data_IF_827569880379
#
_entry.id   IF_827569880379
#
_cell.length_a   1.000
_cell.length_b   1.000
_cell.length_c   1.000
_cell.angle_alpha   90.00
_cell.angle_beta   90.00
_cell.angle_gamma   90.00
#
_symmetry.space_group_name_H-M   'P 1'
#
loop_
_entity.id
_entity.type
_entity.pdbx_description
1 polymer ?
#
# COMPACT_ATOMS: atom_id res chain seq x y z
N UNK A 1 -12.18 26.27 -5.84
CA UNK A 1 -13.22 24.83 -5.21
C UNK A 1 -12.10 24.40 -3.99
N UNK A 2 -11.04 24.28 -3.82
CA UNK A 2 -10.94 23.72 -2.82
C UNK A 2 -10.11 24.56 -1.73
N UNK A 3 -9.73 25.69 -2.05
CA UNK A 3 -9.30 27.32 -1.15
C UNK A 3 -9.59 26.86 0.26
N UNK A 4 -10.40 26.71 0.16
CA UNK A 4 -11.27 26.71 1.67
C UNK A 4 -11.80 25.52 2.75
N UNK A 5 -11.09 24.47 1.82
CA UNK A 5 -11.39 22.99 2.51
C UNK A 5 -10.81 22.25 1.45
N UNK A 6 -10.77 21.10 2.05
CA UNK A 6 -10.64 19.38 1.52
C UNK A 6 -11.64 17.83 2.01
N UNK A 7 -12.29 17.92 1.61
CA UNK A 7 -12.69 16.67 1.62
C UNK A 7 -13.00 15.13 0.34
N UNK A 8 -11.56 14.67 1.40
CA UNK A 8 -10.55 13.24 0.54
C UNK A 8 -11.64 12.35 1.12
N UNK A 9 -11.95 11.64 -0.02
CA UNK A 9 -12.93 10.25 0.22
C UNK A 9 -12.46 8.84 0.76
N UNK A 10 -10.63 8.77 0.45
CA UNK A 10 -10.21 8.00 0.04
C UNK A 10 -8.46 8.57 0.65
N UNK A 11 -7.48 7.91 0.71
CA UNK A 11 -6.15 7.77 1.19
C UNK A 11 -5.28 6.66 0.30
N UNK A 12 -4.52 7.18 -0.19
CA UNK A 12 -3.63 6.03 -0.91
C UNK A 12 -1.95 6.18 -0.32
N UNK A 13 -1.69 5.14 0.34
CA UNK A 13 -1.09 4.59 0.64
C UNK A 13 0.33 4.55 -0.70
N UNK A 14 1.29 4.89 -1.12
CA UNK A 14 1.95 4.36 -2.36
C UNK A 14 3.36 4.89 -2.26
N UNK A 15 4.11 3.93 -3.84
CA UNK A 15 5.35 4.28 -3.41
C UNK A 15 5.80 6.03 -3.95
N UNK A 16 6.92 6.52 -3.80
CA UNK A 16 7.54 7.55 -4.24
C UNK A 16 8.23 7.59 -5.54
N UNK A 17 7.73 6.13 -6.54
CA UNK A 17 7.78 5.85 -7.98
C UNK A 17 7.15 7.26 -8.65
N UNK A 18 8.11 8.42 -9.49
CA UNK A 18 7.68 9.27 -10.05
C UNK A 18 6.45 9.17 -11.49
N UNK A 19 6.57 7.75 -11.56
CA UNK A 19 5.91 7.20 -12.61
C UNK A 19 4.11 6.24 -11.50
N UNK A 20 4.23 6.83 -10.56
CA UNK A 20 2.86 6.32 -9.74
C UNK A 20 2.11 7.88 -9.00
N UNK A 21 1.64 8.79 -9.99
CA UNK A 21 1.02 9.55 -8.92
C UNK A 21 -0.57 8.56 -9.07
N UNK A 22 -1.06 8.74 -7.73
CA UNK A 22 -2.01 8.02 -7.02
C UNK A 22 -3.77 9.21 -7.76
N UNK A 23 -3.57 10.28 -7.94
CA UNK A 23 -4.08 10.91 -8.38
C UNK A 23 -4.84 10.88 -9.78
N UNK A 24 -3.51 10.71 -10.86
CA UNK A 24 -3.43 10.31 -12.30
C UNK A 24 -3.91 8.51 -12.79
N UNK A 25 -3.50 7.76 -11.50
CA UNK A 25 -4.14 6.26 -11.63
C UNK A 25 -4.93 6.13 -11.52
N UNK A 26 -6.15 7.05 -10.42
CA UNK A 26 -7.58 6.64 -10.22
C UNK A 26 -8.44 8.01 -10.45
N UNK A 27 -7.99 8.26 -11.62
CA UNK A 27 -8.72 10.04 -12.19
C UNK A 27 -9.39 10.74 -11.19
N UNK A 28 -8.31 11.20 -10.58
CA UNK A 28 -9.34 12.10 -9.21
C UNK A 28 -8.39 13.83 -9.54
N UNK A 29 -8.84 14.50 -9.08
CA UNK A 29 -9.12 15.99 -8.70
C UNK A 29 -8.08 16.43 -7.71
N UNK A 30 -7.63 17.51 -7.34
CA UNK A 30 -6.80 18.23 -6.25
C UNK A 30 -8.03 17.92 -5.17
N UNK A 31 -7.75 17.45 -3.95
CA UNK A 31 -9.09 17.83 -3.17
C UNK A 31 -9.22 16.11 -2.64
N UNK A 32 -9.63 15.42 -3.76
CA UNK A 32 -10.43 14.00 -3.79
C UNK A 32 -10.03 12.98 -3.27
N UNK A 33 -8.59 12.68 -2.66
CA UNK A 33 -7.72 11.82 -1.97
C UNK A 33 -6.58 12.57 -1.56
N UNK A 34 -6.19 11.82 -0.11
CA UNK A 34 -5.30 12.29 0.14
C UNK A 34 -3.57 11.07 -0.42
N UNK A 35 -2.55 11.67 -0.83
CA UNK A 35 -1.57 11.09 -1.18
C UNK A 35 -0.56 10.90 -0.14
N UNK A 36 -0.26 9.55 0.19
CA UNK A 36 0.76 9.68 0.92
C UNK A 36 1.91 8.42 0.30
N UNK A 37 3.35 9.13 0.25
CA UNK A 37 4.18 8.61 -0.59
C UNK A 37 5.47 8.18 0.18
N UNK A 38 5.42 7.02 0.31
CA UNK A 38 7.22 6.38 0.54
C UNK A 38 7.21 5.25 0.03
N UNK A 39 8.89 4.73 -0.32
CA UNK A 39 9.57 4.10 -1.17
C UNK A 39 9.64 2.93 -0.47
N UNK A 40 9.11 2.10 -1.94
CA UNK A 40 8.46 0.62 -1.59
C UNK A 40 7.04 0.33 -0.69
N UNK A 41 5.98 1.59 -0.35
CA UNK A 41 4.64 1.77 0.24
C UNK A 41 5.13 1.04 1.81
N UNK A 42 6.02 1.23 2.05
CA UNK A 42 6.28 0.55 3.74
C UNK A 42 5.86 1.44 4.66
N UNK A 43 5.69 0.64 5.91
CA UNK A 43 4.50 1.39 6.42
C UNK A 43 5.51 1.68 7.88
N UNK A 44 5.23 3.10 8.52
CA UNK A 44 6.14 3.46 9.48
C UNK A 44 5.09 4.68 10.54
N UNK A 45 5.13 4.80 11.92
CA UNK A 45 4.63 5.54 12.65
C UNK A 45 4.48 6.62 11.90
N UNK A 46 4.72 7.41 11.36
CA UNK A 46 4.04 8.76 10.64
C UNK A 46 3.75 8.40 9.83
N UNK A 47 3.85 7.42 8.74
CA UNK A 47 2.59 6.99 8.20
C UNK A 47 1.32 6.65 8.36
N UNK A 48 1.42 5.99 9.49
CA UNK A 48 0.00 5.33 10.29
C UNK A 48 -0.71 6.53 11.18
N UNK A 49 0.15 7.67 11.33
CA UNK A 49 -0.41 8.62 12.00
C UNK A 49 -0.96 9.94 11.04
N UNK A 50 -0.63 9.87 9.87
CA UNK A 50 -1.05 10.47 8.24
C UNK A 50 -2.87 9.96 8.19
N UNK A 51 -2.53 8.09 8.60
CA UNK A 51 -3.74 7.58 7.88
C UNK A 51 -4.79 7.56 9.18
N UNK A 52 -4.40 8.04 10.00
CA UNK A 52 -5.14 7.75 11.23
C UNK A 52 -5.94 10.22 10.93
N UNK A 53 -5.51 10.61 11.11
CA UNK A 53 -5.60 11.97 10.51
C UNK A 53 -6.58 11.89 9.21
N UNK A 54 -5.74 11.63 8.12
CA UNK A 54 -6.96 11.41 6.77
C UNK A 54 -8.76 10.66 7.35
N UNK A 55 -8.69 9.56 7.77
CA UNK A 55 -9.81 8.71 8.40
C UNK A 55 -10.43 9.51 9.21
N UNK A 56 -9.79 9.32 10.75
CA UNK A 56 -10.40 9.89 11.84
C UNK A 56 -11.04 11.50 12.42
N UNK A 57 -9.60 12.37 11.24
CA UNK A 57 -10.04 13.79 11.54
C UNK A 57 -10.90 14.48 10.24
N UNK A 58 -10.05 13.73 9.11
CA UNK A 58 -10.86 14.17 7.74
C UNK A 58 -12.12 13.34 7.11
N UNK A 59 -12.45 12.51 7.48
CA UNK A 59 -13.01 11.20 7.35
C UNK A 59 -13.04 10.75 5.72
N UNK A 60 -12.35 10.67 5.69
CA UNK A 60 -11.85 9.72 4.32
C UNK A 60 -12.48 8.17 5.04
N UNK A 61 -12.75 7.52 3.62
CA UNK A 61 -13.62 5.86 4.57
C UNK A 61 -12.80 4.84 3.82
N UNK A 62 -12.06 5.13 2.55
CA UNK A 62 -11.12 3.86 2.42
C UNK A 62 -9.99 4.35 2.13
N UNK A 63 -8.69 3.12 2.77
CA UNK A 63 -7.88 3.34 2.79
C UNK A 63 -7.23 2.04 1.67
N UNK A 64 -6.52 2.71 0.65
CA UNK A 64 -6.06 1.68 -0.67
C UNK A 64 -3.63 1.91 -0.29
N UNK A 65 -4.03 0.50 -0.07
CA UNK A 65 -1.73 -0.24 0.00
C UNK A 65 -1.40 -0.08 -1.49
N UNK A 66 -1.23 0.89 -2.37
CA UNK A 66 -0.69 0.71 -3.27
C UNK A 66 0.21 0.32 -3.96
N UNK A 67 1.04 -0.99 -4.09
CA UNK A 67 1.97 -1.08 -4.53
C UNK A 67 2.20 -0.90 -6.23
N UNK A 68 3.35 -1.36 -6.64
CA UNK A 68 3.52 -1.20 -8.19
C UNK A 68 4.50 -2.15 -8.98
N UNK A 69 4.45 -2.63 -10.12
CA UNK A 69 5.12 -3.05 -10.98
C UNK A 69 6.69 -2.66 -10.75
N UNK A 70 7.93 -3.45 -10.96
CA UNK A 70 9.33 -3.03 -11.16
C UNK A 70 9.84 -1.85 -10.25
N UNK A 71 9.08 -1.77 -8.96
CA UNK A 71 9.43 -1.16 -8.31
C UNK A 71 11.06 -1.22 -7.56
N UNK A 72 11.58 -0.32 -7.92
CA UNK A 72 13.31 0.35 -7.37
C UNK A 72 13.26 -0.06 -6.05
N UNK A 73 12.85 -0.02 -4.57
CA UNK A 73 12.73 -0.14 -3.38
C UNK A 73 12.26 -1.71 -3.19
N UNK A 74 11.49 -2.67 -3.49
CA UNK A 74 11.40 -4.07 -3.75
C UNK A 74 12.90 -4.67 -4.53
N UNK A 75 13.06 -3.94 -5.84
CA UNK A 75 14.53 -4.74 -5.71
C UNK A 75 15.76 -4.43 -4.92
N UNK A 76 15.79 -3.25 -4.85
CA UNK A 76 16.67 -3.16 -3.66
C UNK A 76 17.02 -3.62 -2.40
N UNK A 77 15.69 -4.43 -2.02
CA UNK A 77 15.50 -5.13 -0.63
C UNK A 77 15.93 -6.73 -1.01
N UNK A 78 15.23 -7.28 -2.33
CA UNK A 78 15.56 -8.80 -3.05
C UNK A 78 17.30 -8.45 -3.09
N UNK A 79 17.97 -7.21 -3.53
CA UNK A 79 19.48 -7.35 -3.44
C UNK A 79 20.26 -7.48 -1.96
N UNK A 80 19.26 -7.12 -1.20
CA UNK A 80 20.15 -6.85 0.18
C UNK A 80 21.06 -5.92 0.32
N UNK A 81 20.50 -4.55 -0.67
CA UNK A 81 21.09 -3.19 -0.59
C UNK A 81 21.19 -2.57 0.56
N UNK A 82 22.81 -1.86 1.12
CA UNK A 82 23.12 -1.51 2.21
C UNK A 82 23.32 -0.28 1.63
N UNK A 83 22.90 0.92 2.04
CA UNK A 83 23.16 2.72 1.38
C UNK A 83 22.30 3.67 3.05
N UNK A 84 23.05 4.10 4.08
CA UNK A 84 23.03 5.08 4.85
C UNK A 84 21.21 4.32 5.00
N UNK A 85 20.35 5.54 5.13
CA UNK A 85 19.28 5.46 5.43
C UNK A 85 18.28 4.39 5.13
N UNK A 86 19.10 4.11 3.61
CA UNK A 86 17.76 3.56 2.79
C UNK A 86 18.15 2.04 3.31
N UNK A 87 19.06 1.56 3.77
CA UNK A 87 19.51 0.20 4.51
C UNK A 87 17.66 -0.03 5.87
N UNK A 88 17.36 1.41 6.60
CA UNK A 88 16.57 1.30 7.43
C UNK A 88 15.26 1.22 6.90
N UNK A 89 15.30 1.51 6.04
CA UNK A 89 13.67 1.89 4.67
C UNK A 89 13.53 0.50 4.21
N UNK A 90 14.60 -0.12 3.45
CA UNK A 90 14.38 -1.53 3.19
C UNK A 90 14.57 -2.91 4.11
N UNK A 91 14.89 -2.72 5.28
CA UNK A 91 14.43 -3.71 6.04
C UNK A 91 13.26 -3.67 6.50
N UNK A 92 12.25 -3.08 6.46
CA UNK A 92 11.14 -2.84 6.63
C UNK A 92 10.27 -3.65 5.18
N UNK A 93 11.55 -3.80 4.29
CA UNK A 93 10.74 -4.65 3.00
C UNK A 93 11.25 -6.48 3.68
N UNK A 94 12.16 -6.19 4.16
CA UNK A 94 13.12 -7.82 4.24
C UNK A 94 11.59 -9.02 4.74
N UNK A 95 11.31 -8.68 5.49
CA UNK A 95 10.48 -9.83 5.99
C UNK A 95 9.57 -10.15 4.55
N UNK A 96 9.42 -9.58 3.48
CA UNK A 96 8.45 -9.90 2.43
C UNK A 96 9.50 -10.41 1.58
N UNK A 97 10.89 -10.34 1.61
CA UNK A 97 11.82 -11.14 1.16
C UNK A 97 11.40 -12.30 1.18
N UNK A 98 12.13 -12.76 2.78
CA UNK A 98 11.54 -13.59 3.22
C UNK A 98 10.61 -14.76 3.45
N UNK A 99 9.58 -14.02 3.26
CA UNK A 99 8.37 -14.63 3.12
C UNK A 99 7.60 -15.26 1.82
N UNK A 100 8.53 -14.76 0.07
CA UNK A 100 8.73 -15.37 -0.95
C UNK A 100 9.01 -16.84 -1.04
N UNK A 101 7.81 -17.91 -1.04
CA UNK A 101 8.13 -19.11 -1.25
C UNK A 101 7.96 -20.00 -1.98
N UNK A 102 7.57 -19.06 -3.17
CA UNK A 102 7.43 -19.71 -4.73
C UNK A 102 8.82 -19.88 -5.80
N UNK A 103 10.00 -19.14 -5.33
CA UNK A 103 11.37 -19.19 -5.99
C UNK A 103 11.87 -20.39 -5.34
N UNK A 104 12.27 -21.61 -5.46
CA UNK A 104 13.14 -22.57 -4.67
C UNK A 104 14.43 -22.30 -5.40
N UNK A 105 14.65 -21.84 -6.65
CA UNK A 105 15.85 -21.35 -6.73
C UNK A 105 17.17 -20.30 -5.71
N UNK A 106 17.75 -20.97 -4.93
CA UNK A 106 18.36 -19.77 -4.81
C UNK A 106 19.04 -18.34 -4.74
N UNK A 107 19.66 -18.74 -6.32
CA UNK A 107 20.28 -18.33 -7.33
C UNK A 107 19.60 -17.47 -8.14
N UNK A 108 18.27 -17.56 -7.96
CA UNK A 108 16.85 -16.46 -8.68
C UNK A 108 16.39 -15.75 -7.45
N UNK A 109 16.72 -15.92 -6.52
CA UNK A 109 16.26 -15.06 -5.21
C UNK A 109 16.95 -13.60 -5.18
N UNK A 110 16.99 -12.62 -6.61
CA UNK A 110 17.52 -11.25 -6.35
C UNK A 110 16.77 -10.53 -7.47
N UNK A 111 17.08 -9.36 -7.81
CA UNK A 111 16.73 -8.13 -8.29
C UNK A 111 16.50 -8.89 -10.18
N UNK A 112 17.23 -9.57 -10.70
CA UNK A 112 17.10 -9.66 -12.02
C UNK A 112 16.23 -11.01 -12.33
N UNK A 113 15.68 -11.27 -11.52
CA UNK A 113 14.41 -12.09 -11.47
C UNK A 113 13.39 -11.44 -11.75
N UNK A 114 12.28 -11.04 -12.32
CA UNK A 114 11.51 -10.24 -12.72
C UNK A 114 10.01 -10.75 -11.68
N UNK A 115 10.07 -12.04 -11.94
CA UNK A 115 8.78 -13.15 -11.14
C UNK A 115 9.25 -12.97 -10.09
N UNK A 116 10.55 -13.01 -9.11
CA UNK A 116 10.48 -12.94 -7.79
C UNK A 116 10.70 -11.07 -7.05
N UNK A 117 10.64 -10.53 -8.17
CA UNK A 117 10.44 -9.23 -7.43
C UNK A 117 9.11 -8.92 -7.48
N UNK A 118 8.36 -9.67 -8.29
CA UNK A 118 6.28 -9.16 -8.52
C UNK A 118 6.03 -10.08 -7.28
N UNK A 119 6.32 -11.04 -7.12
CA UNK A 119 6.03 -11.94 -5.75
C UNK A 119 6.08 -11.08 -4.48
N UNK A 120 8.01 -10.66 -4.65
CA UNK A 120 7.54 -9.62 -3.25
C UNK A 120 7.30 -8.32 -3.15
N UNK A 121 6.75 -8.03 -4.41
CA UNK A 121 6.09 -6.76 -4.11
C UNK A 121 4.50 -7.10 -3.91
N UNK A 122 4.07 -8.25 -3.88
CA UNK A 122 2.77 -8.66 -4.03
C UNK A 122 2.35 -8.75 -2.27
N UNK A 123 3.65 -9.50 -2.10
CA UNK A 123 3.47 -10.08 -0.57
C UNK A 123 3.83 -8.33 0.36
N UNK A 124 5.04 -7.28 0.36
CA UNK A 124 5.20 -6.83 0.73
C UNK A 124 3.53 -6.00 0.93
N UNK A 125 2.63 -5.85 -0.11
CA UNK A 125 1.74 -5.26 -0.16
C UNK A 125 0.67 -5.76 0.89
N UNK A 126 0.41 -6.71 0.81
CA UNK A 126 -0.26 -7.74 1.79
C UNK A 126 0.13 -7.53 3.12
N UNK A 127 1.21 -7.12 3.57
CA UNK A 127 1.94 -7.16 4.64
C UNK A 127 1.79 -5.72 5.52
N UNK A 128 1.80 -4.86 4.61
CA UNK A 128 1.65 -3.33 4.73
C UNK A 128 -0.24 -2.93 5.23
N UNK A 129 -0.77 -3.88 4.70
CA UNK A 129 -2.77 -4.21 4.91
C UNK A 129 -2.55 -4.29 6.58
N UNK A 130 -1.66 -5.56 6.58
CA UNK A 130 -1.80 -6.04 7.92
C UNK A 130 -1.42 -5.01 8.81
N UNK A 131 -0.26 -4.58 8.74
CA UNK A 131 0.80 -3.59 9.85
C UNK A 131 -0.35 -2.69 10.42
N UNK A 132 -1.06 -2.15 8.88
CA UNK A 132 -1.71 -0.97 9.07
C UNK A 132 -2.18 -1.23 10.36
N UNK A 133 -3.82 -2.16 10.26
CA UNK A 133 -4.54 -2.97 10.70
C UNK A 133 -4.17 -3.06 12.35
N UNK A 134 -3.04 -4.06 12.41
CA UNK A 134 -2.28 -4.66 13.72
C UNK A 134 -1.78 -3.86 14.23
N UNK A 135 -1.33 -2.45 13.97
CA UNK A 135 -0.67 -1.29 14.79
C UNK A 135 -1.19 0.22 15.06
N UNK A 136 -2.47 0.61 14.41
CA UNK A 136 -3.37 1.38 14.70
C UNK A 136 -4.97 0.80 15.74
N UNK A 137 -4.91 1.08 16.89
CA UNK A 137 -6.02 0.97 17.53
C UNK A 137 -7.65 1.47 16.63
N UNK A 138 -6.87 2.85 16.54
CA UNK A 138 -8.34 3.77 16.20
C UNK A 138 -8.24 3.08 14.61
N UNK A 139 -7.92 3.06 13.40
CA UNK A 139 -8.22 2.63 12.54
C UNK A 139 -8.78 0.68 12.82
N UNK A 140 -8.18 0.25 13.16
CA UNK A 140 -8.66 -0.65 14.23
C UNK A 140 -10.29 -0.56 14.48
N UNK A 141 -10.89 -0.16 15.05
CA UNK A 141 -11.86 0.53 15.79
C UNK A 141 -12.94 1.04 14.58
N UNK A 142 -12.32 1.92 13.79
CA UNK A 142 -13.05 2.38 12.98
C UNK A 142 -13.25 1.26 11.67
N UNK A 143 -12.84 0.28 11.23
CA UNK A 143 -12.92 -0.48 10.74
C UNK A 143 -13.69 -1.92 11.36
N UNK A 144 -13.75 -1.94 12.41
CA UNK A 144 -14.69 -3.04 13.17
C UNK A 144 -16.32 -2.16 13.31
N UNK A 145 -16.35 -1.02 13.39
CA UNK A 145 -17.52 0.18 13.09
C UNK A 145 -17.90 0.15 12.20
N UNK A 146 -17.34 -0.07 10.94
CA UNK A 146 -17.86 0.12 9.83
C UNK A 146 -17.83 1.34 9.43
N UNK A 147 -17.19 2.36 9.34
CA UNK A 147 -16.87 3.48 9.57
C UNK A 147 -15.72 3.38 7.86
N UNK A 148 -14.76 2.57 8.10
CA UNK A 148 -13.44 2.57 7.28
C UNK A 148 -13.51 1.37 6.30
N UNK A 149 -12.96 1.25 5.12
CA UNK A 149 -12.52 -0.06 5.12
C UNK A 149 -10.98 0.15 4.07
N UNK A 150 -10.25 -0.90 4.56
CA UNK A 150 -8.66 -1.13 3.94
C UNK A 150 -8.30 -2.16 3.02
N UNK A 151 -7.98 -1.90 1.92
CA UNK A 151 -7.68 -3.30 0.77
C UNK A 151 -6.15 -2.39 0.17
N UNK A 152 -5.50 -3.77 -0.42
CA UNK A 152 -4.40 -3.58 -1.12
C UNK A 152 -4.83 -3.55 -2.49
N UNK A 153 -3.87 -2.67 -3.07
CA UNK A 153 -3.61 -3.24 -4.95
C UNK A 153 -2.09 -2.71 -5.40
N UNK A 154 -2.10 -3.27 -6.76
CA UNK A 154 -1.21 -3.54 -7.26
C UNK A 154 -1.47 -2.83 -8.49
N UNK A 155 -0.73 -1.41 -8.96
CA UNK A 155 -0.33 -0.92 -10.03
C UNK A 155 0.81 -1.29 -11.07
N UNK A 156 0.33 -1.77 -12.40
CA UNK A 156 1.57 -2.15 -13.19
C UNK A 156 1.51 -1.41 -14.24
N UNK A 157 2.96 -1.21 -14.66
CA UNK A 157 3.32 -0.13 -14.85
C UNK A 157 3.65 -0.15 -16.65
N UNK A 158 3.13 -1.58 -17.12
CA UNK A 158 3.57 -1.58 -18.66
C UNK A 158 1.45 -1.48 -19.06
N UNK A 159 0.81 -1.60 -18.51
CA UNK A 159 -0.70 -1.63 -18.97
C UNK A 159 -1.06 -0.27 -18.26
N UNK A 160 -1.00 0.05 -17.47
CA UNK A 160 -1.51 0.93 -16.53
C UNK A 160 -2.81 0.50 -15.56
N UNK A 161 -3.20 -0.65 -15.54
CA UNK A 161 -3.85 -1.54 -15.06
C UNK A 161 -3.62 -1.26 -13.48
N UNK A 162 -4.64 -1.55 -12.56
CA UNK A 162 -4.66 -1.38 -11.29
C UNK A 162 -5.65 -2.67 -10.93
N UNK A 163 -5.02 -3.83 -10.24
CA UNK A 163 -5.36 -5.31 -9.71
C UNK A 163 -5.94 -4.49 -7.94
N UNK A 164 -6.93 -4.83 -7.71
CA UNK A 164 -7.22 -5.06 -5.96
C UNK A 164 -7.02 -6.37 -5.71
N UNK A 165 -6.49 -6.45 -4.52
CA UNK A 165 -6.21 -7.73 -3.91
C UNK A 165 -7.35 -8.09 -3.07
N UNK A 166 -7.86 -8.95 -3.59
CA UNK A 166 -9.38 -9.03 -2.74
C UNK A 166 -9.08 -9.75 -1.35
N UNK A 167 -8.14 -10.52 -1.42
CA UNK A 167 -7.80 -10.96 0.01
C UNK A 167 -7.13 -10.31 1.06
N UNK A 168 -6.86 -8.83 0.57
CA UNK A 168 -6.57 -8.14 1.82
C UNK A 168 -7.51 -7.36 1.84
N UNK A 169 -8.67 -6.91 1.59
CA UNK A 169 -9.81 -6.32 2.35
C UNK A 169 -10.44 -6.61 3.48
N UNK A 170 -10.27 -5.34 4.25
CA UNK A 170 -10.52 -5.83 5.69
C UNK A 170 -11.80 -4.47 6.15
N UNK A 171 -12.50 -5.29 6.30
CA UNK A 171 -14.20 -4.21 6.16
C UNK A 171 -14.91 -5.00 7.40
N UNK A 172 -15.92 -4.12 7.96
CA UNK A 172 -16.96 -5.09 8.67
C UNK A 172 -17.57 -5.87 8.38
N UNK A 173 -17.57 -7.12 8.41
CA UNK A 173 -18.19 -8.11 7.99
C UNK A 173 -19.39 -8.37 7.79
N UNK A 174 -20.48 -7.33 8.08
CA UNK A 174 -22.11 -7.48 7.80
C UNK A 174 -22.24 -6.20 6.17
N UNK A 175 -21.45 -6.15 5.46
CA UNK A 175 -22.36 -4.72 5.19
C UNK A 175 -21.20 -5.16 3.14
N UNK A 176 -20.45 -5.56 3.03
CA UNK A 176 -19.74 -5.80 1.25
C UNK A 176 -20.58 -6.62 0.60
N UNK A 177 -21.15 -7.87 0.85
CA UNK A 177 -21.16 -8.63 -0.43
C UNK A 177 -22.53 -9.19 -0.60
N UNK A 178 -23.85 -8.50 0.70
CA UNK A 178 -24.91 -8.29 0.13
C UNK A 178 -26.10 -7.45 -0.64
N UNK A 179 -25.14 -6.24 -1.51
CA UNK A 179 -25.56 -5.08 -2.06
C UNK A 179 -25.10 -5.20 -3.20
N UNK A 180 -24.58 -6.33 -4.17
CA UNK A 180 -24.49 -6.69 -5.42
C UNK A 180 -24.47 -7.86 -6.06
N UNK A 181 -25.77 -8.28 -5.78
CA UNK A 181 -26.62 -9.25 -6.09
C UNK A 181 -27.63 -8.92 -6.73
#
# INVERSE_FOLDING_TARGET
>A
ETRDGQWPFAVILSCIDSRTSAELIFDQGLGDIFSIRIAGNVVNTDIIGSLEFACKVSGSKLIVVLGHSKCGAIKGACDHVEMGNLTELLSKIQPAVYEEDFTMDKGKRNSKNPEFVENVATINIRRSVKAIVNRSYILEQMIEAGDIAIIGAKHDLDTGQVEFLEDTLVSCKNDVLAQVA
#
